data_IF_116779665954
#
_entry.id   IF_116779665954
#
_cell.length_a   1.000
_cell.length_b   1.000
_cell.length_c   1.000
_cell.angle_alpha   90.00
_cell.angle_beta   90.00
_cell.angle_gamma   90.00
#
_symmetry.space_group_name_H-M   'P 1'
#
loop_
_entity.id
_entity.type
_entity.pdbx_description
1 polymer ?
#
# COMPACT_ATOMS: atom_id res chain seq x y z
N UNK A 1 -0.47 -10.90 -26.65
CA UNK A 1 -0.73 -10.59 -25.54
C UNK A 1 -1.60 -9.28 -25.69
N UNK A 2 -2.70 -9.62 -25.82
CA UNK A 2 -3.97 -8.76 -25.30
C UNK A 2 -3.26 -8.32 -23.54
N UNK A 3 -3.04 -6.92 -23.88
CA UNK A 3 -3.09 -5.93 -22.62
C UNK A 3 -4.60 -5.78 -21.94
N UNK A 4 -4.80 -6.38 -20.69
CA UNK A 4 -6.28 -5.98 -20.30
C UNK A 4 -6.42 -4.64 -20.26
N UNK A 5 -7.53 -4.37 -20.14
CA UNK A 5 -7.79 -2.93 -19.96
C UNK A 5 -7.92 -2.65 -18.22
N UNK A 6 -7.08 -1.49 -17.86
CA UNK A 6 -7.06 -1.38 -16.90
C UNK A 6 -7.60 0.45 -16.60
N UNK A 7 -8.18 0.79 -16.88
CA UNK A 7 -8.76 2.05 -17.32
C UNK A 7 -10.39 2.30 -16.28
N UNK A 8 -10.08 3.13 -15.42
CA UNK A 8 -10.87 3.48 -14.10
C UNK A 8 -12.04 4.32 -14.07
N UNK A 9 -13.74 4.20 -13.88
CA UNK A 9 -14.20 5.33 -14.24
C UNK A 9 -13.77 6.47 -12.90
N UNK A 10 -13.80 7.82 -13.42
CA UNK A 10 -13.24 8.91 -12.22
C UNK A 10 -14.11 8.74 -11.59
N UNK A 11 -15.27 8.49 -10.79
CA UNK A 11 -15.99 8.34 -10.22
C UNK A 11 -14.93 7.86 -9.18
N UNK A 12 -14.65 6.44 -9.33
CA UNK A 12 -13.86 5.61 -8.57
C UNK A 12 -12.46 6.19 -7.69
N UNK A 13 -12.07 6.64 -8.66
CA UNK A 13 -10.65 7.77 -8.93
C UNK A 13 -11.15 8.84 -7.22
N UNK A 14 -12.54 9.48 -7.60
CA UNK A 14 -12.58 10.05 -6.74
C UNK A 14 -12.71 9.66 -5.56
N UNK A 15 -13.76 8.78 -5.47
CA UNK A 15 -13.68 8.12 -3.94
C UNK A 15 -12.76 7.66 -3.27
N UNK A 16 -11.81 7.02 -4.10
CA UNK A 16 -10.78 6.54 -3.38
C UNK A 16 -9.88 7.66 -3.64
N UNK A 17 -9.41 8.51 -3.60
CA UNK A 17 -8.44 9.40 -3.07
C UNK A 17 -9.52 10.87 -2.64
N UNK A 18 -10.88 10.94 -2.18
CA UNK A 18 -11.44 11.40 -0.79
C UNK A 18 -11.04 10.40 0.34
N UNK A 19 -11.16 8.91 0.52
CA UNK A 19 -11.19 8.63 1.34
C UNK A 19 -10.02 8.43 1.78
N UNK A 20 -8.29 8.06 0.74
CA UNK A 20 -6.77 8.43 0.97
C UNK A 20 -6.78 9.77 1.86
N UNK A 21 -7.87 11.12 1.56
CA UNK A 21 -7.59 12.42 2.22
C UNK A 21 -7.99 12.79 3.43
N UNK A 22 -9.18 11.71 4.19
CA UNK A 22 -10.10 11.20 5.24
C UNK A 22 -9.61 10.89 6.58
N UNK A 23 -10.24 10.98 7.41
CA UNK A 23 -9.57 10.12 8.69
C UNK A 23 -11.29 9.27 8.88
N UNK A 24 -11.39 7.87 8.19
CA UNK A 24 -12.97 7.08 8.49
C UNK A 24 -13.31 6.54 9.64
N UNK A 25 -12.72 7.18 11.16
CA UNK A 25 -13.06 6.55 12.35
C UNK A 25 -13.42 7.93 13.73
N UNK A 26 -14.51 7.84 14.31
CA UNK A 26 -14.61 8.97 14.80
C UNK A 26 -13.63 9.20 15.86
N UNK A 27 -13.83 10.38 16.69
CA UNK A 27 -13.05 10.72 17.76
C UNK A 27 -11.57 10.37 17.79
N UNK A 28 -10.80 10.85 16.37
CA UNK A 28 -9.24 10.33 16.22
C UNK A 28 -8.68 11.34 15.73
N UNK A 29 -7.62 11.50 17.11
CA UNK A 29 -7.27 12.66 16.95
C UNK A 29 -5.57 12.56 16.27
N UNK A 30 -5.37 13.19 14.72
CA UNK A 30 -4.31 13.10 13.70
C UNK A 30 -3.28 13.78 14.13
N UNK A 31 -1.80 14.04 13.84
CA UNK A 31 -0.61 14.90 13.79
C UNK A 31 -0.68 15.84 12.65
N UNK A 32 -0.63 16.93 13.56
CA UNK A 32 -0.96 18.48 12.54
C UNK A 32 0.22 18.52 11.26
N UNK A 33 0.81 18.03 11.23
CA UNK A 33 1.58 17.74 10.04
C UNK A 33 1.33 16.65 9.08
N UNK A 34 0.06 15.50 9.61
CA UNK A 34 -0.19 15.02 8.49
C UNK A 34 -1.74 15.93 8.02
N UNK A 35 -2.41 16.44 9.26
CA UNK A 35 -3.51 17.59 8.32
C UNK A 35 -3.01 18.05 6.90
N UNK A 36 -2.03 18.60 7.14
CA UNK A 36 -1.28 19.46 5.82
C UNK A 36 -1.27 18.31 4.47
N UNK A 37 -1.00 17.06 4.85
CA UNK A 37 -0.55 16.60 3.62
C UNK A 37 -2.01 15.59 3.72
N UNK A 38 -3.17 15.40 4.18
CA UNK A 38 -4.28 14.83 3.92
C UNK A 38 -5.39 15.96 2.83
N UNK A 39 -4.96 17.43 3.95
CA UNK A 39 -5.80 18.76 2.96
C UNK A 39 -5.11 18.87 1.21
N UNK A 40 -3.69 18.83 1.23
CA UNK A 40 -3.25 18.27 0.01
C UNK A 40 -3.71 17.17 -1.04
N UNK A 41 -3.92 16.03 -0.48
CA UNK A 41 -4.26 14.89 -1.25
C UNK A 41 -5.42 15.40 -1.42
N UNK A 42 -6.97 15.56 -0.87
CA UNK A 42 -8.10 16.56 -1.06
C UNK A 42 -7.24 17.59 -2.47
N UNK A 43 -6.98 18.49 -2.25
CA UNK A 43 -6.63 19.70 -3.10
C UNK A 43 -6.89 18.81 -4.53
N UNK A 44 -5.74 18.06 -4.94
CA UNK A 44 -5.24 16.57 -5.48
C UNK A 44 -6.57 16.50 -6.53
N UNK A 45 -6.87 15.87 -5.72
CA UNK A 45 -8.52 15.17 -6.36
C UNK A 45 -9.75 16.15 -6.97
N UNK A 46 -9.57 17.50 -5.77
CA UNK A 46 -10.47 18.03 -6.73
C UNK A 46 -10.21 18.52 -7.97
N UNK A 47 -8.58 19.33 -7.82
CA UNK A 47 -8.37 19.63 -9.14
C UNK A 47 -8.00 18.27 -10.11
N UNK A 48 -8.05 17.74 -10.25
CA UNK A 48 -8.11 16.17 -10.93
C UNK A 48 -6.17 16.21 -11.51
N UNK A 49 -6.13 16.71 -10.77
CA UNK A 49 -4.29 16.43 -10.51
C UNK A 49 -4.05 14.90 -9.08
N UNK A 50 -3.05 14.42 -9.87
CA UNK A 50 -2.86 13.22 -9.32
C UNK A 50 -1.23 12.96 -9.08
N UNK A 51 -0.60 12.80 -7.91
CA UNK A 51 0.72 12.27 -7.67
C UNK A 51 1.14 11.37 -7.36
N UNK A 52 2.45 10.62 -7.26
CA UNK A 52 2.58 9.33 -7.21
C UNK A 52 2.02 8.13 -6.19
N UNK A 53 2.24 9.33 -4.32
CA UNK A 53 1.27 8.67 -3.79
C UNK A 53 -0.32 8.37 -4.12
N UNK A 54 -0.88 8.94 -4.09
CA UNK A 54 -2.49 9.30 -4.81
C UNK A 54 -2.43 8.34 -5.81
N UNK A 55 -2.02 8.58 -6.68
CA UNK A 55 -1.74 7.38 -7.67
C UNK A 55 -1.52 5.67 -6.85
N UNK A 56 -0.82 5.89 -6.26
CA UNK A 56 -0.65 4.06 -5.93
C UNK A 56 -1.36 4.00 -4.72
N UNK A 57 -2.18 4.61 -4.05
CA UNK A 57 -3.56 4.82 -3.46
C UNK A 57 -4.52 4.52 -4.24
N UNK A 58 -4.43 5.08 -5.58
CA UNK A 58 -5.61 4.62 -6.33
C UNK A 58 -5.47 3.37 -7.05
N UNK A 59 -4.38 2.74 -7.29
CA UNK A 59 -3.99 1.44 -7.63
C UNK A 59 -4.64 0.56 -6.69
N UNK A 60 -3.91 0.15 -5.55
CA UNK A 60 -4.98 -0.14 -4.49
C UNK A 60 -6.29 -0.55 -4.11
N UNK A 61 -6.61 0.86 -3.89
CA UNK A 61 -8.22 0.67 -3.61
C UNK A 61 -8.49 0.42 -5.00
N UNK A 62 -8.91 0.18 -5.91
CA UNK A 62 -9.25 0.03 -7.39
C UNK A 62 -8.96 -1.51 -7.36
N UNK A 63 -8.18 -2.42 -6.77
CA UNK A 63 -7.93 -3.51 -6.73
C UNK A 63 -8.68 -4.37 -5.66
N UNK A 64 -8.96 -4.10 -4.31
CA UNK A 64 -9.51 -3.62 -3.13
C UNK A 64 -10.98 -3.99 -3.66
N UNK A 65 -11.32 -2.92 -4.25
CA UNK A 65 -12.60 -3.20 -4.92
C UNK A 65 -13.61 -4.39 -6.16
N UNK A 66 -12.37 -4.92 -6.37
CA UNK A 66 -12.32 -6.14 -7.99
C UNK A 66 -12.17 -7.31 -6.88
N UNK A 67 -12.15 -6.82 -5.48
CA UNK A 67 -11.88 -8.39 -4.89
C UNK A 67 -9.90 -9.01 -4.77
N UNK A 68 -9.64 -8.14 -5.17
CA UNK A 68 -7.75 -8.53 -4.90
C UNK A 68 -7.56 -8.15 -3.43
N UNK A 69 -6.91 -9.39 -3.08
CA UNK A 69 -6.38 -8.74 -2.06
C UNK A 69 -4.76 -8.13 -2.52
N UNK A 70 -4.20 -6.92 -1.43
CA UNK A 70 -3.47 -5.97 -1.52
C UNK A 70 -2.29 -6.28 -0.24
N UNK A 71 -1.11 -6.58 -0.47
CA UNK A 71 -0.38 -7.13 0.64
C UNK A 71 1.13 -6.58 0.26
N UNK A 72 1.20 -5.17 1.38
CA UNK A 72 2.50 -4.48 1.35
C UNK A 72 3.11 -4.48 2.57
N UNK A 73 4.88 -4.62 2.16
CA UNK A 73 5.22 -4.63 3.57
C UNK A 73 7.10 -4.50 3.38
N UNK A 74 7.65 -4.03 4.51
CA UNK A 74 8.82 -3.19 4.06
C UNK A 74 9.24 -2.59 5.47
N UNK A 75 10.37 -2.03 5.36
CA UNK A 75 11.29 -1.00 6.42
C UNK A 75 9.56 0.43 6.46
N UNK A 76 9.21 1.24 7.41
CA UNK A 76 8.81 1.86 7.90
C UNK A 76 7.69 2.34 6.48
N UNK A 77 6.97 1.04 6.11
CA UNK A 77 6.02 0.87 5.23
C UNK A 77 4.59 1.82 5.00
N UNK A 78 4.13 1.73 5.67
CA UNK A 78 2.87 2.52 7.07
C UNK A 78 3.23 3.97 6.64
N UNK A 79 4.10 4.30 7.23
CA UNK A 79 4.50 6.06 6.60
C UNK A 79 5.11 6.41 5.52
N UNK A 80 5.89 5.38 5.16
CA UNK A 80 6.96 5.48 4.18
C UNK A 80 8.19 6.03 4.66
N UNK A 81 9.43 5.86 3.98
CA UNK A 81 10.74 6.32 4.54
C UNK A 81 10.61 7.85 4.11
N UNK A 82 10.21 8.46 2.52
CA UNK A 82 9.96 9.58 2.26
C UNK A 82 8.91 10.31 3.04
N UNK A 83 7.99 9.85 3.58
CA UNK A 83 7.09 10.30 4.39
C UNK A 83 5.82 11.01 3.38
N UNK A 84 5.45 10.17 2.25
CA UNK A 84 4.33 10.25 0.97
C UNK A 84 3.42 9.41 0.89
N UNK A 85 3.33 8.18 1.80
CA UNK A 85 2.55 7.33 1.78
C UNK A 85 1.84 7.46 2.81
N UNK A 86 1.98 7.46 4.51
CA UNK A 86 0.48 7.66 5.18
C UNK A 86 -0.51 7.09 5.00
N UNK A 87 -0.63 5.21 5.03
CA UNK A 87 -1.50 4.49 4.61
C UNK A 87 -2.01 3.95 6.39
N UNK A 88 -1.17 4.22 7.17
CA UNK A 88 -1.69 4.07 8.63
C UNK A 88 -1.76 5.64 9.34
N UNK A 89 -3.06 5.41 9.87
CA UNK A 89 -2.65 6.94 10.72
C UNK A 89 -2.83 6.62 12.39
N UNK A 90 -2.03 7.00 13.11
CA UNK A 90 -2.00 7.13 14.49
C UNK A 90 -2.33 7.91 15.05
N UNK A 91 -3.18 7.25 16.44
CA UNK A 91 -3.99 8.79 17.17
C UNK A 91 -3.39 8.84 18.41
N UNK A 92 -2.95 10.50 17.98
CA UNK A 92 -2.01 11.67 18.93
C UNK A 92 -2.61 11.02 20.81
N UNK A 93 -3.91 10.61 20.59
CA UNK A 93 -4.13 11.02 22.16
C UNK A 93 -5.09 9.76 22.56
N UNK A 94 -4.63 8.24 22.20
CA UNK A 94 -5.04 7.52 22.55
C UNK A 94 -3.55 6.52 21.69
N UNK A 95 -2.61 5.67 22.89
CA UNK A 95 -1.62 5.05 22.65
C UNK A 95 -2.13 3.93 21.86
N UNK A 96 -1.18 2.99 20.65
CA UNK A 96 -1.57 2.18 19.98
C UNK A 96 -2.96 2.19 18.99
N UNK A 97 -3.70 3.02 19.03
CA UNK A 97 -4.96 3.10 17.75
C UNK A 97 -4.61 3.93 16.76
N UNK A 98 -4.56 3.04 15.91
CA UNK A 98 -4.48 3.11 14.21
C UNK A 98 -5.74 3.19 13.96
N UNK A 99 -5.70 3.77 12.54
CA UNK A 99 -6.76 3.34 11.33
C UNK A 99 -6.00 3.13 9.83
N UNK A 100 -6.37 3.18 9.59
CA UNK A 100 -5.93 1.99 8.18
C UNK A 100 -7.20 2.80 6.95
N UNK A 101 -7.54 4.06 6.42
CA UNK A 101 -8.24 4.74 5.99
C UNK A 101 -8.61 3.65 4.46
N UNK A 102 -7.79 3.09 3.81
CA UNK A 102 -8.08 1.91 2.42
C UNK A 102 -8.89 0.85 3.31
N UNK A 103 -8.88 0.40 4.46
CA UNK A 103 -10.15 -0.74 4.76
C UNK A 103 -11.33 0.01 5.05
N UNK A 104 -11.97 1.40 4.52
CA UNK A 104 -12.88 1.64 4.50
C UNK A 104 -13.43 2.34 3.15
N UNK A 105 -13.08 1.94 2.25
CA UNK A 105 -13.55 2.05 0.67
C UNK A 105 -14.72 1.65 0.91
N UNK A 106 -15.24 0.56 0.55
CA UNK A 106 -16.30 0.02 0.24
C UNK A 106 -16.67 -1.64 1.24
N UNK A 107 -18.02 -1.67 2.08
CA UNK A 107 -18.34 -2.93 2.85
C UNK A 107 -17.91 -4.08 2.27
N UNK A 108 -17.68 -4.59 1.45
CA UNK A 108 -17.12 -5.88 0.80
C UNK A 108 -16.08 -5.33 -0.43
N UNK A 109 -15.18 -4.71 0.29
CA UNK A 109 -13.71 -4.93 -0.27
C UNK A 109 -12.95 -5.80 -0.13
N UNK A 110 -12.20 -6.30 -0.67
CA UNK A 110 -10.63 -7.11 -0.32
C UNK A 110 -9.83 -6.34 0.84
N UNK A 111 -9.51 -7.54 1.84
CA UNK A 111 -8.13 -6.92 2.37
C UNK A 111 -7.65 -5.93 1.90
N UNK A 112 -7.07 -4.70 3.22
CA UNK A 112 -5.39 -4.32 2.06
C UNK A 112 -4.59 -4.67 3.86
N UNK A 113 -3.51 -5.34 3.71
CA UNK A 113 -2.59 -5.66 4.60
C UNK A 113 -1.35 -4.75 4.42
N UNK A 114 -0.72 -3.57 5.44
CA UNK A 114 0.24 -2.79 5.26
C UNK A 114 0.80 -3.46 6.20
N UNK A 115 2.36 -3.34 6.79
CA UNK A 115 2.46 -3.94 7.83
C UNK A 115 4.56 -3.12 7.81
N UNK A 116 5.07 -2.83 8.26
CA UNK A 116 6.23 -2.17 9.04
C UNK A 116 7.42 -3.48 9.11
N UNK A 117 7.90 -4.14 8.23
CA UNK A 117 8.14 -5.34 8.48
C UNK A 117 9.79 -5.13 9.51
N UNK A 118 10.46 -6.12 10.10
CA UNK A 118 11.47 -6.32 11.04
C UNK A 118 12.71 -5.65 9.70
N UNK A 119 14.13 -5.31 10.40
CA UNK A 119 15.03 -4.97 9.80
C UNK A 119 15.57 -5.88 9.28
N UNK A 120 15.39 -6.58 8.06
CA UNK A 120 15.62 -7.93 7.53
C UNK A 120 14.96 -7.95 5.97
N UNK A 121 16.10 -7.98 4.89
CA UNK A 121 15.70 -7.93 3.45
C UNK A 121 15.98 -9.68 3.37
N UNK A 122 16.49 -10.26 3.34
CA UNK A 122 16.43 -11.72 3.13
C UNK A 122 14.89 -12.73 3.85
N UNK A 123 14.98 -12.27 5.16
CA UNK A 123 13.72 -13.12 5.50
C UNK A 123 12.43 -12.47 5.26
N UNK A 124 12.28 -10.88 4.73
CA UNK A 124 10.90 -10.53 4.33
C UNK A 124 10.46 -10.56 2.75
N UNK A 125 11.75 -10.60 2.20
CA UNK A 125 11.69 -10.48 0.43
C UNK A 125 11.42 -12.10 0.68
N UNK A 126 11.91 -13.07 1.32
CA UNK A 126 11.66 -14.71 0.91
C UNK A 126 10.18 -14.82 1.86
N UNK A 127 9.73 -14.17 2.62
CA UNK A 127 8.01 -14.52 3.20
C UNK A 127 7.31 -13.93 2.34
N UNK A 128 7.34 -12.69 1.55
CA UNK A 128 6.53 -12.17 0.44
C UNK A 128 6.28 -13.31 -0.73
N UNK A 129 7.59 -13.51 -1.30
CA UNK A 129 7.92 -14.55 -2.55
C UNK A 129 6.85 -15.92 -1.74
N UNK A 130 6.59 -16.34 -0.72
CA UNK A 130 6.30 -17.61 -0.38
C UNK A 130 4.46 -17.27 -0.17
N UNK A 131 4.49 -16.26 -0.10
CA UNK A 131 2.53 -15.51 0.69
C UNK A 131 2.18 -15.23 -0.85
N UNK A 132 2.95 -14.78 -2.06
CA UNK A 132 2.38 -14.79 -3.22
C UNK A 132 2.60 -16.38 -3.94
N UNK A 133 3.39 -16.87 -3.84
CA UNK A 133 3.20 -18.36 -4.13
C UNK A 133 1.94 -19.21 -3.78
N UNK A 134 1.75 -19.09 -2.45
CA UNK A 134 0.33 -19.51 -1.51
C UNK A 134 -1.03 -18.66 -1.86
N UNK A 135 -0.72 -17.51 -2.55
CA UNK A 135 -1.70 -16.71 -2.77
C UNK A 135 -1.79 -15.97 -4.01
N UNK A 136 -2.22 -16.78 -4.95
CA UNK A 136 -1.62 -16.02 -6.42
C UNK A 136 -2.76 -15.19 -6.89
N UNK A 137 -3.68 -14.94 -6.65
CA UNK A 137 -4.68 -14.14 -6.92
C UNK A 137 -4.37 -12.64 -5.95
N UNK A 138 -3.84 -12.65 -5.26
CA UNK A 138 -3.15 -11.61 -4.34
C UNK A 138 -2.34 -10.87 -5.26
N UNK A 139 -2.06 -9.58 -4.87
CA UNK A 139 -1.49 -8.17 -5.26
C UNK A 139 0.28 -8.36 -3.96
N UNK A 140 0.62 -9.03 -3.83
CA UNK A 140 2.07 -8.89 -3.01
C UNK A 140 3.03 -8.19 -2.97
N UNK A 141 3.68 -7.29 -2.53
CA UNK A 141 4.51 -6.29 -2.50
C UNK A 141 5.78 -6.56 -1.51
N UNK A 142 6.81 -6.37 -1.88
CA UNK A 142 8.02 -5.70 -0.93
C UNK A 142 8.51 -4.40 -1.26
N UNK A 143 8.57 -3.45 -0.46
CA UNK A 143 9.26 -2.36 -0.59
C UNK A 143 10.95 -2.35 0.36
N UNK A 144 11.81 -2.19 -0.12
CA UNK A 144 13.07 -2.02 0.36
C UNK A 144 12.82 -0.24 0.83
N UNK A 145 13.79 -0.24 1.93
CA UNK A 145 13.39 1.68 2.43
C UNK A 145 14.95 2.05 1.34
N UNK A 146 15.66 1.78 1.06
CA UNK A 146 16.28 2.12 -0.37
C UNK A 146 16.35 0.88 -1.12
N UNK A 147 16.60 0.95 -2.62
CA UNK A 147 17.01 0.32 -3.86
C UNK A 147 18.11 -0.59 -3.22
N UNK A 148 18.95 0.01 -3.02
CA UNK A 148 20.54 -0.39 -2.75
C UNK A 148 20.68 -1.39 -1.40
N UNK A 149 19.93 -1.80 -0.87
CA UNK A 149 20.11 -3.16 0.29
C UNK A 149 19.11 -4.35 -0.26
N UNK A 150 18.53 -3.91 -1.27
CA UNK A 150 17.74 -5.02 -2.11
C UNK A 150 19.18 -6.73 -2.13
N UNK A 151 20.48 -6.01 -2.20
CA UNK A 151 21.36 -7.34 -2.27
C UNK A 151 21.76 -8.01 -1.03
N UNK A 152 21.41 -7.68 0.36
CA UNK A 152 21.29 -8.24 1.24
C UNK A 152 19.77 -9.62 1.17
N UNK A 153 19.25 -9.56 0.11
CA UNK A 153 18.25 -10.44 -0.32
C UNK A 153 18.02 -11.15 -1.40
N UNK A 154 19.85 -11.41 -1.99
CA UNK A 154 20.42 -11.56 -3.09
C UNK A 154 20.17 -13.13 -3.76
N UNK A 155 20.12 -14.07 -2.28
CA UNK A 155 19.97 -15.32 -2.67
C UNK A 155 18.47 -15.97 -2.78
N UNK A 156 17.58 -15.18 -2.31
CA UNK A 156 16.45 -15.41 -2.75
C UNK A 156 16.12 -14.82 -4.09
N UNK A 157 16.72 -13.33 -4.32
CA UNK A 157 16.43 -13.07 -5.96
C UNK A 157 16.80 -14.24 -6.73
N UNK A 158 17.98 -14.72 -6.88
CA UNK A 158 18.75 -15.19 -7.79
C UNK A 158 18.13 -16.96 -7.60
N UNK A 159 17.69 -17.32 -6.55
CA UNK A 159 17.70 -18.66 -6.25
C UNK A 159 16.08 -19.70 -7.01
N UNK A 160 15.03 -18.35 -5.89
CA UNK A 160 13.96 -18.28 -5.97
C UNK A 160 13.29 -17.35 -7.40
N UNK A 161 13.05 -15.77 -6.77
CA UNK A 161 12.53 -14.57 -7.58
C UNK A 161 12.79 -15.16 -9.39
N UNK A 162 13.97 -15.11 -9.50
CA UNK A 162 14.67 -15.30 -10.81
C UNK A 162 14.21 -16.59 -11.89
N UNK A 163 14.79 -17.71 -11.23
CA UNK A 163 14.77 -18.95 -11.87
C UNK A 163 13.83 -19.64 -11.49
N UNK A 164 12.90 -19.51 -10.23
CA UNK A 164 11.83 -20.66 -10.04
C UNK A 164 11.16 -21.14 -10.72
N UNK A 165 9.91 -20.71 -11.49
CA UNK A 165 9.12 -20.75 -13.01
C UNK A 165 9.57 -22.35 -13.88
N UNK A 166 11.30 -21.39 -14.22
CA UNK A 166 12.13 -22.09 -14.77
C UNK A 166 12.64 -23.71 -14.17
N UNK A 167 12.92 -23.63 -12.89
CA UNK A 167 13.39 -25.06 -11.75
C UNK A 167 12.37 -25.75 -11.42
N UNK A 168 11.14 -25.07 -11.18
CA UNK A 168 9.78 -25.84 -10.52
C UNK A 168 8.81 -25.69 -11.16
#
# INVERSE_FOLDING_TARGET
>A
MSCPSTGLEEDVLTHIGNVASSVPVENFTIHGGLSRILKTRKELVTNRTVDWALAEYMAFGSLLKEGIHVRLSGQDVERDTFSHRHHVLHDQNVDKRTCIPMNHLWPNQAPYTVCNSSLSEYGVLGFELGFAMASPNALVLWEAQFGDFNNMAQCIIDQFICPGQAKW
#
